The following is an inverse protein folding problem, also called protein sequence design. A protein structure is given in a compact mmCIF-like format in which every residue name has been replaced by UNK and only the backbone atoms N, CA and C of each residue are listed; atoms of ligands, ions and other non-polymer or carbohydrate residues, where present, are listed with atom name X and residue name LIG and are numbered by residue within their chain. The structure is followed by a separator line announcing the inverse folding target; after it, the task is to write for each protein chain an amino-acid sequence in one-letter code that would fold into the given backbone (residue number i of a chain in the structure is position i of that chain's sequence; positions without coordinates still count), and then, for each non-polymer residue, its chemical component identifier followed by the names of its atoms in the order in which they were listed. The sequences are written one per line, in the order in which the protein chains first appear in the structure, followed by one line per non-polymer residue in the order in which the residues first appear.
data_IF_883363489869
#
_entry.id   IF_883363489869
#
_cell.length_a   1.000
_cell.length_b   1.000
_cell.length_c   1.000
_cell.angle_alpha   90.00
_cell.angle_beta   90.00
_cell.angle_gamma   90.00
#
_symmetry.space_group_name_H-M   'P 1'
#
loop_
_entity.id
_entity.type
_entity.pdbx_description
1 polymer ?
#
# COMPACT_ATOMS: atom_id res chain seq x y z
N UNK A 1 -20.68 -0.09 13.41
CA UNK A 1 -21.19 -0.90 13.36
C UNK A 1 -20.45 -1.76 13.44
N UNK A 2 -21.27 -3.00 14.28
CA UNK A 2 -19.72 -3.97 14.82
C UNK A 2 -20.63 -5.05 15.14
N UNK A 3 -20.30 -6.28 15.83
CA UNK A 3 -21.14 -7.42 16.67
C UNK A 3 -21.05 -7.13 17.94
N UNK A 4 -21.82 -7.66 18.95
CA UNK A 4 -22.06 -7.94 20.01
C UNK A 4 -21.15 -8.28 21.05
N UNK A 5 -19.38 -8.31 20.79
CA UNK A 5 -18.54 -9.05 21.51
C UNK A 5 -18.81 -9.88 22.90
N UNK A 6 -19.16 -8.95 23.44
CA UNK A 6 -19.83 -9.62 25.11
C UNK A 6 -20.93 -10.76 25.24
N UNK A 7 -21.83 -9.92 24.81
CA UNK A 7 -23.03 -10.92 24.61
C UNK A 7 -22.86 -12.11 24.02
N UNK A 8 -21.76 -12.40 22.50
CA UNK A 8 -21.81 -13.43 21.76
C UNK A 8 -20.97 -14.47 22.22
N UNK A 9 -19.99 -14.28 23.11
CA UNK A 9 -19.23 -14.83 23.96
C UNK A 9 -19.74 -15.49 24.79
N UNK A 10 -20.44 -14.67 25.42
CA UNK A 10 -21.17 -15.02 26.93
C UNK A 10 -22.31 -16.50 26.56
N UNK A 11 -22.86 -16.15 25.71
CA UNK A 11 -23.84 -17.11 25.33
C UNK A 11 -22.83 -18.77 24.47
N UNK A 12 -21.64 -18.53 24.53
CA UNK A 12 -20.68 -19.27 23.63
C UNK A 12 -20.13 -19.65 24.87
N UNK A 13 -20.09 -19.44 25.81
CA UNK A 13 -19.32 -20.06 27.27
C UNK A 13 -20.30 -20.77 27.83
N UNK A 14 -21.38 -20.02 27.88
CA UNK A 14 -22.87 -20.84 28.67
C UNK A 14 -23.04 -21.94 28.26
N UNK A 15 -23.16 -22.07 26.70
CA UNK A 15 -23.27 -23.34 26.03
C UNK A 15 -22.36 -24.30 26.47
N UNK A 16 -20.40 -23.99 26.71
CA UNK A 16 -19.70 -24.73 27.18
C UNK A 16 -19.56 -25.58 28.43
N UNK A 17 -20.73 -24.82 29.30
CA UNK A 17 -20.42 -25.00 30.44
C UNK A 17 -21.90 -26.29 30.74
N UNK A 18 -23.08 -25.71 30.36
CA UNK A 18 -24.69 -26.24 30.65
C UNK A 18 -24.63 -26.80 29.42
N UNK A 19 -24.16 -27.37 28.01
CA UNK A 19 -25.03 -28.12 27.27
C UNK A 19 -24.02 -29.19 27.38
N UNK A 20 -22.53 -28.85 27.64
CA UNK A 20 -21.26 -29.95 28.01
C UNK A 20 -20.71 -30.00 28.96
N UNK A 21 -21.75 -29.51 29.99
CA UNK A 21 -20.95 -29.45 31.60
C UNK A 21 -19.63 -29.67 31.89
N UNK A 22 -18.69 -28.59 31.08
CA UNK A 22 -17.14 -28.43 31.24
C UNK A 22 -17.22 -27.59 32.80
N UNK A 23 -16.13 -28.11 33.23
CA UNK A 23 -15.89 -27.46 34.43
C UNK A 23 -14.50 -26.95 34.77
N UNK A 24 -13.69 -26.93 33.73
CA UNK A 24 -12.57 -26.12 33.58
C UNK A 24 -12.17 -25.98 32.05
N UNK A 25 -12.19 -24.73 32.12
CA UNK A 25 -12.24 -23.97 30.94
C UNK A 25 -10.59 -23.10 30.65
N UNK A 26 -10.21 -23.10 29.40
CA UNK A 26 -8.40 -22.13 29.26
C UNK A 26 -9.56 -21.17 28.10
N UNK A 27 -8.66 -20.02 27.90
CA UNK A 27 -8.84 -18.71 27.48
C UNK A 27 -7.98 -19.03 26.37
N UNK A 28 -8.22 -18.72 25.25
CA UNK A 28 -6.64 -18.38 24.20
C UNK A 28 -7.44 -16.65 23.36
N UNK A 29 -6.58 -16.22 23.64
CA UNK A 29 -7.11 -14.56 23.55
C UNK A 29 -6.34 -14.16 22.72
N UNK A 30 -6.56 -13.04 22.04
CA UNK A 30 -5.75 -11.85 20.68
C UNK A 30 -4.60 -11.22 21.70
N UNK A 31 -4.70 -10.13 21.08
CA UNK A 31 -3.92 -9.24 21.47
C UNK A 31 -4.37 -8.49 22.91
N UNK A 32 -3.44 -7.97 24.05
CA UNK A 32 -4.50 -7.90 25.17
C UNK A 32 -4.65 -6.49 25.16
N UNK A 33 -4.13 -5.66 24.05
CA UNK A 33 -4.82 -4.07 23.65
C UNK A 33 -6.08 -4.12 22.82
N UNK A 34 -6.43 -5.14 22.26
CA UNK A 34 -7.19 -5.33 20.98
C UNK A 34 -9.20 -5.10 22.25
N UNK A 35 -9.51 -3.85 21.81
CA UNK A 35 -10.66 -4.01 22.38
C UNK A 35 -11.96 -4.91 22.28
N UNK A 36 -11.69 -5.76 21.17
CA UNK A 36 -12.47 -6.80 20.82
C UNK A 36 -11.93 -8.06 21.62
N UNK A 37 -10.61 -8.44 21.74
CA UNK A 37 -10.43 -9.42 22.87
C UNK A 37 -10.72 -8.95 24.49
N UNK A 38 -10.50 -7.82 24.90
CA UNK A 38 -11.00 -6.85 26.15
C UNK A 38 -12.69 -7.57 26.53
N UNK A 39 -13.34 -7.52 25.26
CA UNK A 39 -15.03 -7.74 25.39
C UNK A 39 -15.47 -8.90 25.73
N UNK A 40 -14.48 -10.08 24.72
CA UNK A 40 -14.49 -11.18 25.05
C UNK A 40 -14.54 -11.90 26.20
N UNK A 41 -12.57 -11.15 26.61
CA UNK A 41 -12.21 -11.84 27.89
C UNK A 41 -13.28 -11.39 28.77
N UNK A 42 -13.52 -10.16 29.17
CA UNK A 42 -14.25 -9.92 30.08
C UNK A 42 -16.27 -10.79 30.40
N UNK A 43 -16.73 -11.29 29.01
CA UNK A 43 -17.30 -11.72 29.08
C UNK A 43 -17.78 -13.55 29.64
N UNK A 44 -16.12 -14.20 29.55
CA UNK A 44 -15.62 -15.41 29.62
C UNK A 44 -15.45 -15.49 31.20
N UNK A 45 -14.93 -14.14 31.83
CA UNK A 45 -14.30 -13.63 33.81
C UNK A 45 -16.13 -14.00 34.03
N UNK A 46 -16.61 -13.09 33.48
CA UNK A 46 -18.16 -12.92 33.86
C UNK A 46 -19.14 -14.00 34.33
N UNK A 47 -19.20 -14.86 33.07
CA UNK A 47 -19.63 -16.52 33.02
C UNK A 47 -19.02 -17.37 34.10
N UNK A 48 -17.69 -17.62 34.11
CA UNK A 48 -17.12 -18.38 35.35
C UNK A 48 -17.48 -18.03 36.49
N UNK A 49 -17.39 -16.30 36.67
CA UNK A 49 -18.27 -16.17 37.71
C UNK A 49 -19.83 -16.40 38.66
N UNK A 50 -19.98 -16.19 37.74
CA UNK A 50 -21.76 -16.65 37.31
C UNK A 50 -21.57 -18.06 37.76
N UNK A 51 -21.05 -18.92 37.16
CA UNK A 51 -21.22 -20.30 37.55
C UNK A 51 -20.28 -21.45 38.48
N UNK A 52 -19.53 -20.54 39.39
CA UNK A 52 -19.00 -20.48 40.17
C UNK A 52 -17.61 -21.29 39.87
N UNK A 53 -17.27 -21.13 38.96
CA UNK A 53 -16.07 -21.67 38.21
C UNK A 53 -14.46 -20.91 38.50
N UNK A 54 -13.70 -21.44 38.97
CA UNK A 54 -12.46 -20.71 39.57
C UNK A 54 -11.81 -19.98 38.55
N UNK A 55 -11.46 -18.64 38.21
CA UNK A 55 -10.41 -18.00 37.14
C UNK A 55 -9.37 -17.82 37.83
N UNK A 56 -8.33 -18.92 36.90
CA UNK A 56 -6.88 -19.35 37.10
C UNK A 56 -5.62 -18.41 36.31
N UNK A 57 -5.41 -17.89 36.50
CA UNK A 57 -4.26 -17.01 35.43
C UNK A 57 -3.40 -18.09 34.73
N UNK A 58 -3.07 -19.05 35.18
CA UNK A 58 -1.94 -20.12 34.25
C UNK A 58 -2.90 -20.81 33.05
N UNK A 59 -4.46 -20.41 33.31
CA UNK A 59 -5.34 -21.31 32.10
C UNK A 59 -5.58 -19.95 30.99
N UNK A 60 -4.63 -18.71 31.06
CA UNK A 60 -5.10 -17.94 29.99
C UNK A 60 -3.47 -17.62 29.30
N UNK A 61 -4.12 -17.44 27.86
CA UNK A 61 -3.18 -17.16 27.11
C UNK A 61 -3.77 -16.20 25.81
N UNK A 62 -2.78 -14.79 25.90
CA UNK A 62 -3.56 -14.18 25.07
C UNK A 62 -1.60 -13.40 23.80
N UNK A 63 -1.94 -13.48 22.60
CA UNK A 63 -0.93 -13.23 21.99
C UNK A 63 -1.47 -12.51 20.92
N UNK A 64 -0.95 -13.78 19.66
CA UNK A 64 -2.40 -12.95 18.06
C UNK A 64 -3.08 -13.60 17.73
N UNK A 65 -3.93 -12.89 16.69
CA UNK A 65 -5.11 -13.56 16.25
C UNK A 65 -4.70 -14.93 15.18
N UNK A 66 -3.57 -14.96 15.14
CA UNK A 66 -3.11 -15.81 14.10
C UNK A 66 -3.15 -17.26 14.47
N UNK A 67 -2.86 -18.20 13.51
CA UNK A 67 -2.89 -19.67 13.63
C UNK A 67 -1.73 -20.21 14.64
N UNK A 68 -0.84 -19.52 14.69
CA UNK A 68 0.96 -20.13 15.57
C UNK A 68 0.34 -19.75 16.56
N UNK A 69 -0.44 -18.39 17.19
CA UNK A 69 -0.66 -18.58 18.57
C UNK A 69 -1.37 -19.71 19.31
N UNK A 70 -2.40 -20.43 18.34
CA UNK A 70 -3.23 -21.40 18.50
C UNK A 70 -2.09 -22.98 18.50
N UNK A 71 -1.48 -22.84 18.29
CA UNK A 71 -0.12 -23.86 18.31
C UNK A 71 0.22 -23.39 19.70
N UNK A 72 0.90 -22.88 19.80
CA UNK A 72 1.24 -22.25 20.67
C UNK A 72 0.90 -22.28 22.14
N UNK A 73 -0.66 -22.10 21.87
CA UNK A 73 -1.29 -22.00 23.54
C UNK A 73 -1.39 -23.29 23.96
N UNK A 74 -1.54 -24.17 22.87
CA UNK A 74 -1.85 -25.90 22.94
C UNK A 74 -0.71 -26.50 23.70
N UNK A 75 0.50 -26.25 23.02
CA UNK A 75 1.71 -26.69 23.53
C UNK A 75 1.73 -26.33 24.83
N UNK A 76 1.94 -24.87 25.08
CA UNK A 76 2.24 -24.23 26.29
C UNK A 76 1.18 -25.46 27.66
N UNK A 77 -0.35 -25.29 27.57
CA UNK A 77 -1.21 -26.07 28.16
C UNK A 77 -1.05 -27.23 28.48
N UNK A 78 -0.63 -28.22 27.29
CA UNK A 78 -0.05 -29.57 28.13
C UNK A 78 1.19 -29.79 28.62
N UNK A 79 1.94 -29.18 28.29
CA UNK A 79 3.16 -29.00 28.81
C UNK A 79 3.35 -28.88 30.94
N UNK A 80 2.61 -28.01 30.84
CA UNK A 80 2.25 -27.06 32.43
C UNK A 80 1.13 -28.65 32.63
N UNK A 81 0.83 -29.68 32.07
CA UNK A 81 -0.79 -30.52 32.46
C UNK A 81 -1.66 -29.71 33.00
N UNK A 82 -1.97 -28.48 32.06
CA UNK A 82 -3.67 -27.90 32.19
C UNK A 82 -4.64 -28.04 31.09
N UNK A 83 -4.72 -29.01 30.39
CA UNK A 83 -5.60 -29.49 29.53
C UNK A 83 -7.04 -28.86 30.49
N UNK A 84 -7.47 -28.45 29.61
CA UNK A 84 -8.94 -28.29 30.15
C UNK A 84 -10.07 -29.49 29.30
N UNK A 85 -11.45 -29.17 30.02
CA UNK A 85 -12.83 -29.31 29.15
C UNK A 85 -13.00 -29.00 28.62
N UNK A 86 -12.73 -27.96 27.95
CA UNK A 86 -12.77 -26.59 26.55
C UNK A 86 -11.54 -25.47 26.98
N UNK A 87 -11.64 -25.62 25.25
CA UNK A 87 -10.87 -24.39 25.08
C UNK A 87 -11.63 -23.41 24.54
N UNK A 88 -11.79 -21.62 24.61
CA UNK A 88 -12.30 -21.08 24.18
C UNK A 88 -11.45 -19.59 23.61
N UNK A 89 -11.29 -19.99 22.02
CA UNK A 89 -10.56 -19.15 21.64
C UNK A 89 -11.23 -17.87 21.42
N UNK A 90 -10.55 -16.80 20.95
CA UNK A 90 -10.75 -15.67 20.81
C UNK A 90 -11.49 -15.42 19.33
N UNK A 91 -10.99 -16.47 18.47
CA UNK A 91 -10.94 -16.49 16.85
C UNK A 91 -11.32 -17.56 16.07
N UNK A 92 -11.21 -18.29 15.31
CA UNK A 92 -11.11 -19.19 14.67
C UNK A 92 -9.76 -19.46 14.19
N UNK A 93 -9.01 -18.80 13.76
CA UNK A 93 -7.16 -19.48 13.56
C UNK A 93 -6.46 -19.70 14.83
N UNK A 94 -7.08 -19.43 15.88
CA UNK A 94 -6.37 -19.71 16.86
C UNK A 94 -6.88 -21.03 17.11
N UNK A 95 -8.18 -21.08 16.72
CA UNK A 95 -8.89 -22.72 17.73
C UNK A 95 -8.28 -23.85 16.05
N UNK A 96 -8.34 -22.91 15.05
CA UNK A 96 -7.59 -24.04 13.85
C UNK A 96 -6.39 -24.59 14.02
N UNK A 97 -5.76 -23.31 14.35
CA UNK A 97 -4.31 -23.88 14.86
C UNK A 97 -4.23 -24.52 16.34
N UNK A 98 -4.92 -24.50 17.23
CA UNK A 98 -4.95 -25.14 18.57
C UNK A 98 -5.42 -26.54 18.16
N UNK A 99 -6.34 -26.86 17.10
CA UNK A 99 -6.91 -28.19 16.73
C UNK A 99 -6.25 -28.99 16.66
N UNK A 100 -4.86 -28.26 14.94
CA UNK A 100 -4.38 -28.97 14.66
C UNK A 100 -3.08 -29.38 15.10
N UNK A 101 -2.32 -28.69 16.44
CA UNK A 101 -1.66 -29.35 17.52
C UNK A 101 -2.06 -29.82 17.70
N UNK A 102 -3.33 -30.45 18.52
CA UNK A 102 -3.77 -30.97 19.12
C UNK A 102 -4.04 -32.38 18.62
N UNK A 103 -4.12 -32.50 17.53
CA UNK A 103 -4.65 -33.73 16.39
C UNK A 103 -3.21 -34.46 16.43
N UNK A 104 -2.24 -33.53 16.43
CA UNK A 104 -0.66 -33.96 16.02
C UNK A 104 -0.20 -34.91 17.15
N UNK A 105 -0.52 -34.42 18.06
CA UNK A 105 -0.55 -35.02 19.55
C UNK A 105 -1.07 -36.27 19.77
N UNK A 106 -2.47 -36.74 18.76
CA UNK A 106 -2.87 -37.81 18.94
C UNK A 106 -4.30 -37.44 19.84
N UNK A 107 -4.92 -36.35 20.46
CA UNK A 107 -5.74 -35.93 21.15
C UNK A 107 -6.77 -36.17 20.08
N UNK A 108 -7.94 -36.31 20.33
CA UNK A 108 -9.27 -36.15 20.22
C UNK A 108 -10.86 -35.02 20.41
N UNK A 109 -10.53 -34.60 19.13
CA UNK A 109 -11.77 -32.95 19.84
C UNK A 109 -12.98 -33.81 18.91
N UNK A 110 -14.10 -33.76 20.01
CA UNK A 110 -14.16 -33.50 21.19
C UNK A 110 -14.32 -34.33 22.09
N UNK A 111 -13.61 -35.16 22.10
CA UNK A 111 -13.49 -36.88 22.85
C UNK A 111 -12.78 -36.18 23.95
N UNK A 112 -11.29 -35.97 24.04
CA UNK A 112 -10.32 -35.53 25.06
C UNK A 112 -10.98 -34.08 25.64
N UNK A 113 -11.36 -32.64 24.53
CA UNK A 113 -12.13 -31.59 24.79
C UNK A 113 -12.69 -30.80 24.33
N UNK A 114 -13.49 -29.79 24.37
CA UNK A 114 -13.70 -29.05 23.27
C UNK A 114 -13.21 -27.86 23.27
N UNK A 115 -13.35 -27.82 21.46
CA UNK A 115 -12.92 -26.04 21.29
C UNK A 115 -13.89 -25.16 20.31
N UNK A 116 -14.10 -24.30 21.01
CA UNK A 116 -14.76 -22.68 20.28
C UNK A 116 -14.10 -21.83 19.72
N UNK A 117 -14.18 -21.21 18.85
CA UNK A 117 -13.46 -20.12 17.49
C UNK A 117 -14.75 -18.87 17.92
N UNK A 118 -14.10 -18.28 16.95
CA UNK A 118 -15.45 -16.91 16.59
C UNK A 118 -15.12 -16.35 15.02
N UNK A 119 -16.23 -15.76 14.60
CA UNK A 119 -15.83 -14.93 13.23
C UNK A 119 -16.38 -16.26 12.42
N UNK A 120 -16.42 -17.15 12.54
CA UNK A 120 -16.55 -18.24 11.23
C UNK A 120 -15.89 -18.00 10.17
N UNK A 121 -14.70 -17.73 9.99
CA UNK A 121 -14.30 -18.06 8.60
C UNK A 121 -14.68 -19.28 7.68
N UNK A 122 -14.82 -18.99 6.40
CA UNK A 122 -15.12 -19.91 5.77
C UNK A 122 -14.17 -21.32 5.30
N UNK A 123 -13.13 -21.45 5.58
CA UNK A 123 -12.18 -22.39 5.71
C UNK A 123 -12.59 -23.55 7.11
N UNK A 124 -12.94 -22.51 8.65
CA UNK A 124 -13.39 -23.22 9.42
C UNK A 124 -14.26 -24.18 9.04
N UNK A 125 -15.62 -24.03 9.19
CA UNK A 125 -16.22 -25.09 8.01
C UNK A 125 -16.15 -25.86 7.82
N UNK A 126 -15.25 -26.62 7.05
CA UNK A 126 -14.29 -27.23 6.25
C UNK A 126 -13.22 -28.56 7.24
N UNK A 127 -12.91 -27.54 8.13
CA UNK A 127 -12.13 -28.03 9.45
C UNK A 127 -12.46 -29.70 10.08
N UNK A 128 -12.01 -30.46 10.47
CA UNK A 128 -12.47 -31.96 11.02
C UNK A 128 -11.40 -31.26 12.58
N UNK A 129 -12.44 -31.73 13.47
CA UNK A 129 -14.09 -31.44 13.69
C UNK A 129 -14.38 -29.67 13.32
N UNK A 130 -15.10 -29.55 13.03
CA UNK A 130 -15.91 -28.58 12.30
C UNK A 130 -15.88 -27.36 13.82
N UNK A 131 -15.35 -26.07 13.78
CA UNK A 131 -15.26 -25.12 14.59
C UNK A 131 -16.67 -25.02 15.13
N UNK A 132 -16.99 -24.72 16.40
CA UNK A 132 -18.11 -24.12 17.06
C UNK A 132 -18.12 -22.92 16.96
N UNK A 133 -18.47 -21.77 16.38
CA UNK A 133 -18.56 -20.46 16.28
C UNK A 133 -20.08 -19.72 16.14
N UNK A 134 -19.38 -18.17 15.77
CA UNK A 134 -20.46 -17.70 15.53
C UNK A 134 -20.09 -17.04 14.32
N UNK A 135 -21.44 -16.68 13.29
CA UNK A 135 -21.87 -16.65 11.79
C UNK A 135 -22.60 -15.01 12.27
N UNK A 136 -22.04 -14.21 11.15
CA UNK A 136 -22.53 -13.06 11.06
C UNK A 136 -22.73 -12.83 9.32
N UNK A 137 -23.47 -12.05 9.04
CA UNK A 137 -23.15 -11.44 7.45
C UNK A 137 -22.72 -10.32 7.37
N UNK A 138 -21.92 -10.41 6.35
CA UNK A 138 -20.91 -8.93 6.38
C UNK A 138 -21.84 -7.83 5.94
N UNK A 139 -22.61 -7.96 4.98
CA UNK A 139 -22.67 -7.39 4.04
C UNK A 139 -24.16 -6.13 5.16
N UNK A 140 -24.52 -7.05 5.83
CA UNK A 140 -25.41 -6.12 7.34
C UNK A 140 -24.65 -5.30 7.97
N UNK A 141 -23.21 -5.64 8.24
CA UNK A 141 -22.36 -5.02 8.99
C UNK A 141 -22.11 -3.61 7.94
N UNK A 142 -21.88 -4.07 7.10
CA UNK A 142 -21.56 -2.63 5.77
C UNK A 142 -22.77 -1.65 5.59
N UNK A 143 -24.09 -2.23 5.50
CA UNK A 143 -25.30 -1.62 4.92
C UNK A 143 -25.42 -0.91 6.63
N UNK A 144 -25.22 -1.10 8.04
CA UNK A 144 -25.66 -0.63 9.30
C UNK A 144 -24.80 0.53 9.25
N UNK A 145 -23.09 -0.11 9.29
CA UNK A 145 -21.97 0.99 9.13
C UNK A 145 -22.25 2.64 8.10
N UNK A 146 -22.63 1.87 6.69
CA UNK A 146 -23.31 3.15 6.21
C UNK A 146 -24.65 4.14 6.21
N UNK A 147 -25.37 3.19 7.14
CA UNK A 147 -26.83 3.89 7.97
C UNK A 147 -25.85 5.12 8.91
N UNK A 148 -25.19 4.49 9.56
CA UNK A 148 -24.16 5.03 9.80
C UNK A 148 -23.79 6.48 9.89
N UNK A 149 -23.14 6.69 8.67
CA UNK A 149 -22.70 7.23 8.09
C UNK A 149 -22.83 8.62 7.44
N UNK A 150 -24.40 8.29 7.04
CA UNK A 150 -26.04 9.15 6.29
C UNK A 150 -26.28 9.83 7.64
N UNK A 151 -26.36 9.33 8.97
CA UNK A 151 -26.71 9.93 9.79
C UNK A 151 -26.11 10.78 10.68
N UNK A 152 -24.65 10.69 11.03
CA UNK A 152 -23.66 11.64 11.06
C UNK A 152 -23.80 12.91 10.45
N UNK A 153 -23.22 12.83 8.82
CA UNK A 153 -23.29 13.13 8.09
C UNK A 153 -24.73 14.58 7.81
N UNK A 154 -26.29 13.73 8.13
CA UNK A 154 -27.29 14.51 7.83
C UNK A 154 -27.91 15.40 9.08
N UNK A 155 -27.27 14.68 10.33
CA UNK A 155 -27.82 15.03 11.86
C UNK A 155 -26.96 15.92 12.80
N UNK A 156 -25.28 15.87 12.07
CA UNK A 156 -24.60 16.51 13.02
C UNK A 156 -24.02 16.25 14.47
N UNK A 157 -24.55 14.64 14.54
CA UNK A 157 -25.32 14.27 15.80
C UNK A 157 -23.98 12.49 16.04
N UNK A 158 -23.54 12.68 17.17
CA UNK A 158 -22.74 11.26 17.42
C UNK A 158 -23.34 10.13 17.61
N UNK A 159 -23.41 9.19 16.56
CA UNK A 159 -24.40 8.52 16.24
C UNK A 159 -23.59 7.12 17.67
N UNK A 160 -24.50 6.74 18.33
CA UNK A 160 -24.63 5.36 18.68
C UNK A 160 -23.94 4.41 18.29
N UNK A 161 -23.41 3.10 18.62
CA UNK A 161 -22.98 2.05 18.17
C UNK A 161 -23.97 1.22 17.43
N UNK A 162 -24.37 0.69 16.54
CA UNK A 162 -25.29 0.12 15.75
C UNK A 162 -24.40 -1.81 15.97
N UNK A 163 -25.47 -2.47 17.14
CA UNK A 163 -24.86 -4.24 16.97
C UNK A 163 -25.43 -4.56 15.77
N UNK A 164 -24.86 -5.24 15.08
CA UNK A 164 -25.75 -6.13 13.90
C UNK A 164 -26.16 -7.65 14.72
N UNK A 165 -27.00 -8.44 14.32
CA UNK A 165 -27.60 -9.82 14.86
C UNK A 165 -25.71 -11.00 13.99
N UNK A 166 -26.26 -12.09 15.61
CA UNK A 166 -25.53 -12.73 15.45
C UNK A 166 -26.10 -14.54 14.96
N UNK A 167 -25.44 -15.36 14.46
CA UNK A 167 -26.16 -16.61 14.75
C UNK A 167 -24.98 -17.64 15.29
N UNK A 168 -25.10 -18.11 16.57
CA UNK A 168 -24.29 -19.19 16.98
C UNK A 168 -24.28 -20.47 16.36
N UNK A 169 -23.08 -20.98 15.83
CA UNK A 169 -23.11 -22.35 15.00
C UNK A 169 -22.64 -23.46 15.91
N UNK A 170 -23.13 -23.98 16.53
CA UNK A 170 -22.93 -25.77 17.51
C UNK A 170 -22.23 -25.77 16.53
N UNK A 171 -20.97 -26.88 16.57
CA UNK A 171 -20.42 -27.83 15.62
C UNK A 171 -20.04 -29.04 16.21
N UNK A 172 -19.07 -30.03 15.60
CA UNK A 172 -18.45 -30.78 16.03
C UNK A 172 -17.23 -30.89 16.92
N UNK A 173 -16.56 -29.51 17.14
CA UNK A 173 -15.57 -29.37 18.08
C UNK A 173 -15.99 -29.14 19.91
N UNK A 174 -17.31 -29.08 19.72
CA UNK A 174 -17.82 -29.15 21.22
C UNK A 174 -19.01 -30.16 21.28
N UNK A 175 -19.11 -31.09 20.27
CA UNK A 175 -19.51 -32.44 20.54
C UNK A 175 -21.03 -32.44 19.66
N UNK A 176 -21.56 -30.54 19.52
CA UNK A 176 -22.78 -30.70 18.30
C UNK A 176 -23.19 -31.72 17.17
N UNK A 177 -24.22 -31.36 16.95
CA UNK A 177 -24.22 -32.39 15.48
C UNK A 177 -24.52 -30.78 14.51
N UNK A 178 -24.14 -30.33 13.51
CA UNK A 178 -24.30 -29.36 12.82
C UNK A 178 -25.65 -29.77 12.01
N UNK A 179 -26.81 -28.94 11.84
CA UNK A 179 -27.99 -28.45 11.25
C UNK A 179 -27.53 -28.75 9.64
N UNK A 180 -26.27 -28.49 9.20
CA UNK A 180 -26.26 -28.12 7.96
C UNK A 180 -24.99 -29.27 7.56
N UNK A 181 -24.54 -29.93 6.46
CA UNK A 181 -23.51 -30.17 5.85
C UNK A 181 -23.12 -29.98 4.61
N UNK A 182 -22.25 -28.79 4.23
CA UNK A 182 -21.70 -29.08 3.16
C UNK A 182 -21.18 -30.46 2.63
N UNK A 183 -20.65 -30.20 1.47
CA UNK A 183 -19.92 -31.30 0.50
C UNK A 183 -18.75 -30.71 0.53
N UNK A 184 -17.69 -31.92 1.34
CA UNK A 184 -16.09 -31.53 1.07
C UNK A 184 -15.94 -31.87 -0.45
N UNK A 185 -16.01 -32.30 -1.40
CA UNK A 185 -16.17 -32.27 -2.80
C UNK A 185 -16.03 -30.69 -3.34
N UNK A 186 -17.35 -30.42 -3.47
CA UNK A 186 -17.26 -28.94 -4.03
C UNK A 186 -16.75 -28.39 -3.29
N UNK A 187 -15.92 -28.26 -2.13
CA UNK A 187 -15.04 -26.94 -1.46
C UNK A 187 -13.69 -27.58 -1.85
N UNK A 188 -13.34 -28.56 -2.19
CA UNK A 188 -11.76 -29.20 -2.88
C UNK A 188 -11.64 -28.39 -3.90
N UNK A 189 -12.74 -28.44 -4.84
CA UNK A 189 -12.25 -28.26 -6.12
C UNK A 189 -12.71 -26.23 -6.24
N UNK A 190 -13.64 -26.14 -5.49
CA UNK A 190 -13.64 -24.36 -5.34
C UNK A 190 -12.68 -24.03 -4.64
N UNK A 191 -11.68 -24.45 -3.97
CA UNK A 191 -10.60 -24.29 -2.93
C UNK A 191 -9.46 -24.68 -4.19
N UNK A 192 -9.24 -25.24 -4.99
CA UNK A 192 -8.32 -25.43 -5.53
C UNK A 192 -8.19 -24.58 -6.97
N UNK A 193 -9.40 -24.05 -7.39
CA UNK A 193 -9.69 -22.92 -8.23
C UNK A 193 -9.04 -21.78 -7.78
N UNK A 194 -9.72 -21.63 -6.42
CA UNK A 194 -9.30 -20.27 -5.93
C UNK A 194 -7.09 -20.11 -5.48
N UNK A 195 -6.82 -21.46 -5.41
CA UNK A 195 -5.52 -21.15 -5.53
C UNK A 195 -4.92 -21.11 -6.42
N UNK A 196 -5.33 -21.81 -7.52
CA UNK A 196 -4.68 -21.17 -8.69
C UNK A 196 -4.66 -19.98 -9.28
N UNK A 197 -6.00 -19.78 -9.06
CA UNK A 197 -6.20 -17.96 -9.31
C UNK A 197 -5.39 -16.89 -8.50
N UNK A 198 -5.17 -17.10 -7.20
CA UNK A 198 -4.26 -16.41 -6.10
C UNK A 198 -2.72 -16.39 -6.80
N UNK A 199 -2.04 -17.69 -7.55
CA UNK A 199 -1.28 -17.69 -8.11
C UNK A 199 -0.87 -17.06 -9.38
N UNK A 200 -1.61 -17.15 -10.14
CA UNK A 200 -1.76 -16.66 -11.35
C UNK A 200 -2.01 -15.09 -10.67
N UNK A 201 -2.64 -14.32 -9.83
CA UNK A 201 -3.04 -12.88 -9.43
C UNK A 201 -1.22 -12.34 -9.20
N UNK A 202 -1.13 -13.26 -8.01
CA UNK A 202 0.59 -12.99 -7.36
C UNK A 202 1.20 -12.55 -7.97
N UNK A 203 1.28 -13.31 -9.28
CA UNK A 203 2.43 -13.91 -10.74
C UNK A 203 1.87 -12.12 -11.44
N UNK A 204 0.69 -12.00 -11.82
CA UNK A 204 0.26 -10.52 -12.53
C UNK A 204 0.75 -9.32 -11.52
N UNK A 205 0.74 -9.28 -10.35
CA UNK A 205 1.28 -8.33 -9.45
C UNK A 205 2.83 -8.25 -9.42
N UNK A 206 3.79 -9.33 -9.47
CA UNK A 206 5.03 -9.40 -9.66
C UNK A 206 5.38 -8.60 -10.89
N UNK A 207 5.03 -9.16 -11.91
CA UNK A 207 5.39 -8.63 -13.22
C UNK A 207 4.95 -7.15 -13.38
N UNK A 208 3.75 -6.36 -12.49
CA UNK A 208 3.74 -5.34 -12.81
C UNK A 208 4.69 -4.49 -11.79
N UNK A 209 4.87 -5.05 -10.59
CA UNK A 209 6.12 -4.64 -9.86
C UNK A 209 7.61 -4.28 -10.82
N UNK A 210 8.17 -5.68 -11.40
CA UNK A 210 9.27 -5.27 -12.04
C UNK A 210 8.76 -4.44 -13.81
N UNK A 211 7.89 -4.50 -14.39
CA UNK A 211 7.87 -3.16 -15.15
C UNK A 211 7.65 -1.48 -14.44
N UNK A 212 6.86 -1.52 -13.41
CA UNK A 212 6.94 -0.08 -12.91
C UNK A 212 8.28 -0.06 -12.16
N UNK A 213 9.23 -0.57 -11.45
CA UNK A 213 10.69 -0.19 -11.52
C UNK A 213 11.34 0.52 -12.94
N UNK A 214 11.27 -0.18 -13.71
CA UNK A 214 11.88 0.22 -15.25
C UNK A 214 11.46 1.57 -15.66
N UNK A 215 10.52 2.17 -15.36
CA UNK A 215 9.57 3.49 -15.64
C UNK A 215 10.47 4.87 -16.10
N UNK A 216 10.92 5.38 -16.64
CA UNK A 216 11.02 6.23 -16.91
C UNK A 216 10.44 7.73 -16.62
N UNK A 217 8.83 7.81 -17.26
CA UNK A 217 7.75 8.98 -16.74
C UNK A 217 6.85 8.50 -16.24
N UNK A 218 6.18 8.88 -16.06
CA UNK A 218 5.00 8.77 -15.37
C UNK A 218 3.27 8.38 -16.20
N UNK A 219 3.70 8.67 -17.32
CA UNK A 219 2.80 8.41 -18.07
C UNK A 219 3.00 6.64 -18.66
N UNK A 220 4.58 6.59 -18.67
CA UNK A 220 4.94 5.14 -19.21
C UNK A 220 4.34 4.00 -18.03
N UNK A 221 4.21 4.45 -16.62
CA UNK A 221 4.12 4.11 -15.20
C UNK A 221 2.67 3.76 -15.02
N UNK A 222 1.71 4.94 -15.13
CA UNK A 222 0.23 5.10 -15.38
C UNK A 222 -0.45 3.66 -16.52
N UNK A 223 0.55 3.40 -17.81
CA UNK A 223 -0.05 2.69 -18.60
C UNK A 223 0.43 0.94 -18.36
N UNK A 224 1.31 0.85 -17.75
CA UNK A 224 1.33 -0.53 -17.18
C UNK A 224 0.48 -0.63 -16.00
N UNK A 225 0.35 0.05 -15.02
CA UNK A 225 -1.13 -0.13 -14.10
C UNK A 225 -2.18 -0.33 -14.89
N UNK A 226 -2.59 0.62 -15.46
CA UNK A 226 -3.48 0.68 -16.42
C UNK A 226 -3.78 -1.13 -16.64
N UNK A 227 -2.71 -1.50 -17.73
CA UNK A 227 -2.73 -2.78 -18.24
C UNK A 227 -3.05 -3.67 -17.28
N UNK A 228 -2.15 -3.93 -16.30
CA UNK A 228 -2.98 -4.66 -14.99
C UNK A 228 -4.13 -4.53 -14.48
N UNK A 229 -4.86 -3.46 -13.90
CA UNK A 229 -6.09 -3.39 -13.71
C UNK A 229 -7.02 -3.77 -14.69
N UNK A 230 -6.62 -3.29 -15.53
CA UNK A 230 -7.60 -3.81 -16.88
C UNK A 230 -7.76 -5.78 -17.14
N UNK A 231 -6.38 -6.15 -16.56
CA UNK A 231 -6.37 -7.60 -16.86
C UNK A 231 -7.19 -8.23 -15.62
N UNK A 232 -6.79 -7.66 -13.91
CA UNK A 232 -7.93 -7.79 -12.92
C UNK A 232 -9.34 -7.89 -13.25
N UNK A 233 -10.03 -7.44 -14.94
CA UNK A 233 -11.26 -7.01 -14.64
C UNK A 233 -11.83 -5.68 -14.28
N UNK A 234 -11.26 -5.00 -14.41
CA UNK A 234 -11.19 -3.32 -14.21
C UNK A 234 -11.74 -2.91 -15.44
N UNK A 235 -12.77 -2.07 -15.27
CA UNK A 235 -13.59 -1.75 -16.64
C UNK A 235 -13.04 -0.49 -17.26
N UNK A 236 -12.82 0.49 -15.97
CA UNK A 236 -12.77 1.58 -16.35
C UNK A 236 -11.45 2.29 -15.40
N UNK A 237 -10.22 3.07 -15.59
CA UNK A 237 -9.10 3.60 -14.75
C UNK A 237 -9.26 5.27 -15.47
N UNK A 238 -8.64 5.79 -14.70
CA UNK A 238 -8.38 7.35 -14.31
C UNK A 238 -7.28 7.88 -13.56
N UNK A 239 -6.25 8.31 -13.53
CA UNK A 239 -5.09 8.53 -12.94
C UNK A 239 -4.91 10.14 -12.90
N UNK A 240 -4.88 10.44 -11.54
CA UNK A 240 -4.77 12.18 -11.28
C UNK A 240 -3.49 12.27 -10.69
N UNK A 241 -3.24 13.32 -10.92
CA UNK A 241 -1.19 13.02 -10.12
C UNK A 241 -1.31 15.21 -9.97
N UNK A 242 -1.14 15.46 -8.78
CA UNK A 242 -0.97 17.06 -8.64
C UNK A 242 0.08 17.57 -9.14
N UNK A 243 0.34 18.80 -9.83
CA UNK A 243 0.76 19.39 -11.30
C UNK A 243 2.14 19.96 -10.60
N UNK A 244 1.84 20.18 -8.94
CA UNK A 244 3.33 20.57 -8.28
C UNK A 244 4.29 19.93 -8.10
N UNK A 245 3.87 18.40 -7.89
CA UNK A 245 4.68 17.39 -7.87
C UNK A 245 5.32 16.74 -8.84
N UNK A 246 4.55 17.26 -10.19
CA UNK A 246 4.82 16.56 -11.55
C UNK A 246 5.77 18.13 -12.07
N UNK A 247 5.70 18.95 -12.11
CA UNK A 247 6.26 20.09 -12.02
C UNK A 247 7.58 20.22 -11.23
N UNK A 248 7.68 19.83 -10.53
CA UNK A 248 9.22 20.03 -9.33
C UNK A 248 9.71 18.69 -10.04
N UNK A 249 9.56 17.73 -10.37
CA UNK A 249 10.27 16.78 -10.71
C UNK A 249 10.79 16.35 -11.68
N UNK A 250 10.21 16.82 -13.08
CA UNK A 250 10.11 16.82 -14.82
C UNK A 250 11.43 18.15 -14.48
N UNK A 251 12.30 17.71 -15.72
CA UNK A 251 13.56 18.54 -16.26
C UNK A 251 12.63 19.57 -17.25
N UNK A 252 13.48 20.90 -17.14
CA UNK A 252 13.03 21.94 -17.92
C UNK A 252 12.98 21.66 -19.61
N UNK A 253 14.08 20.55 -20.15
CA UNK A 253 14.29 19.88 -21.21
C UNK A 253 13.37 18.69 -21.42
N UNK A 254 12.33 18.25 -20.71
CA UNK A 254 11.59 17.28 -21.10
C UNK A 254 10.24 18.27 -21.48
N UNK A 255 10.21 18.63 -23.23
CA UNK A 255 9.19 18.49 -23.76
C UNK A 255 7.54 18.33 -22.63
N UNK A 256 6.70 19.74 -23.35
CA UNK A 256 5.20 19.95 -22.48
C UNK A 256 4.60 18.36 -22.65
N UNK A 257 4.56 17.56 -21.49
CA UNK A 257 3.65 16.32 -21.61
C UNK A 257 2.55 16.70 -21.68
N UNK A 258 1.93 16.38 -22.45
CA UNK A 258 0.57 16.87 -23.31
C UNK A 258 -0.80 15.80 -21.97
N UNK A 259 -0.64 16.88 -20.70
CA UNK A 259 -1.92 16.55 -19.87
C UNK A 259 -3.59 16.67 -20.65
N UNK A 260 -4.49 16.21 -20.44
CA UNK A 260 -5.72 16.33 -20.63
C UNK A 260 -6.23 17.23 -19.33
N UNK A 261 -6.40 18.65 -19.44
CA UNK A 261 -6.62 19.75 -18.65
C UNK A 261 -8.54 20.15 -18.84
N UNK A 262 -9.01 19.46 -19.84
CA UNK A 262 -10.67 20.37 -19.58
C UNK A 262 -11.38 19.67 -18.50
N UNK A 263 -12.15 20.78 -18.01
CA UNK A 263 -12.93 20.13 -16.87
C UNK A 263 -12.69 19.64 -15.44
N UNK A 264 -11.00 19.91 -14.79
CA UNK A 264 -10.81 19.71 -13.55
C UNK A 264 -10.24 20.70 -12.51
N UNK A 265 -10.07 20.59 -11.44
CA UNK A 265 -8.99 21.52 -10.41
C UNK A 265 -7.77 22.18 -11.47
N UNK A 266 -8.06 23.46 -11.36
CA UNK A 266 -6.44 23.97 -12.42
C UNK A 266 -4.77 23.29 -11.06
N UNK A 267 -5.53 22.23 -10.06
CA UNK A 267 -3.95 21.87 -9.57
C UNK A 267 -3.96 20.29 -10.14
N UNK A 268 -4.56 19.63 -10.41
CA UNK A 268 -5.01 18.02 -11.01
C UNK A 268 -4.84 18.23 -12.53
N UNK A 269 -3.83 16.96 -12.98
CA UNK A 269 -3.72 16.86 -13.64
C UNK A 269 -4.02 15.52 -14.41
N UNK A 270 -4.86 14.63 -15.94
CA UNK A 270 -4.87 13.64 -15.94
C UNK A 270 -3.99 13.07 -16.70
N UNK A 271 -3.71 12.00 -15.87
CA UNK A 271 -1.82 11.21 -16.56
C UNK A 271 -2.52 10.29 -17.98
N UNK A 272 -3.57 9.01 -16.91
CA UNK A 272 -3.97 8.17 -17.90
C UNK A 272 -5.37 8.25 -17.45
N UNK A 273 -6.12 7.96 -18.80
CA UNK A 273 -7.70 7.55 -18.59
C UNK A 273 -7.80 6.42 -19.36
N UNK A 274 -8.60 5.46 -19.20
CA UNK A 274 -9.09 4.22 -20.37
C UNK A 274 -10.49 4.04 -19.86
N UNK A 275 -11.24 3.61 -20.61
CA UNK A 275 -12.75 3.29 -20.48
C UNK A 275 -13.60 3.69 -19.19
N UNK A 276 -13.31 5.51 -19.40
CA UNK A 276 -14.65 6.26 -18.49
C UNK A 276 -15.22 6.96 -19.55
N UNK A 277 -15.46 6.34 -20.35
CA UNK A 277 -16.52 6.96 -21.27
C UNK A 277 -17.65 6.86 -21.17
N UNK A 278 -18.37 5.93 -19.95
CA UNK A 278 -19.66 5.73 -19.81
C UNK A 278 -19.38 5.25 -18.04
N UNK A 279 -21.05 5.35 -18.06
CA UNK A 279 -21.57 5.41 -16.60
C UNK A 279 -21.38 4.48 -16.16
N UNK A 280 -20.85 3.73 -15.06
CA UNK A 280 -20.64 2.64 -14.68
C UNK A 280 -21.32 2.25 -12.69
N UNK A 281 -21.47 1.23 -12.20
CA UNK A 281 -22.45 1.16 -11.08
C UNK A 281 -21.48 1.72 -10.01
N UNK A 282 -20.64 0.96 -10.33
CA UNK A 282 -19.33 1.44 -8.75
C UNK A 282 -17.88 2.41 -9.41
N UNK A 283 -17.84 3.25 -8.62
CA UNK A 283 -16.56 3.74 -8.56
C UNK A 283 -15.54 3.87 -7.39
N UNK A 284 -14.71 3.20 -7.28
CA UNK A 284 -13.34 3.21 -6.02
C UNK A 284 -12.64 4.33 -6.36
N UNK A 285 -12.33 4.92 -5.52
CA UNK A 285 -11.61 6.12 -5.46
C UNK A 285 -10.17 6.01 -4.20
N UNK A 286 -9.12 6.43 -4.93
CA UNK A 286 -7.74 5.65 -3.95
C UNK A 286 -6.97 7.08 -4.03
N UNK A 287 -6.81 7.74 -2.94
CA UNK A 287 -5.95 8.58 -2.62
C UNK A 287 -4.63 8.50 -2.72
N UNK A 288 -3.33 8.72 -3.36
CA UNK A 288 -2.42 8.44 -3.35
C UNK A 288 -1.17 9.69 -2.56
N UNK A 289 -1.12 9.01 -1.58
CA UNK A 289 -0.04 9.49 -0.64
C UNK A 289 1.36 9.47 -0.68
N UNK A 290 2.69 10.80 -0.14
CA UNK A 290 3.57 9.93 -0.20
C UNK A 290 4.10 10.43 1.60
N UNK A 291 3.69 9.53 2.30
CA UNK A 291 3.60 10.04 3.27
C UNK A 291 2.65 11.09 3.99
N UNK A 292 2.91 11.47 4.34
CA UNK A 292 2.16 13.39 4.71
C UNK A 292 1.01 13.86 3.41
N UNK A 293 1.80 14.04 2.47
CA UNK A 293 1.61 14.48 1.17
C UNK A 293 1.08 13.89 0.19
N UNK A 294 -0.52 14.22 0.22
CA UNK A 294 -1.12 14.03 -0.83
C UNK A 294 -0.42 14.29 -2.59
N UNK A 295 -0.56 13.42 -2.99
CA UNK A 295 0.27 13.18 -4.45
C UNK A 295 -0.84 13.04 -5.83
N UNK A 296 -2.01 12.93 -5.29
CA UNK A 296 -3.25 12.35 -6.63
C UNK A 296 -3.79 11.48 -6.03
N UNK A 297 -4.71 10.44 -7.06
CA UNK A 297 -5.81 9.79 -6.51
C UNK A 297 -5.95 8.83 -8.07
N UNK A 298 -6.18 7.82 -7.70
CA UNK A 298 -6.71 6.55 -8.81
C UNK A 298 -8.47 6.61 -8.71
N UNK A 299 -8.75 6.72 -9.82
CA UNK A 299 -10.58 5.79 -10.03
C UNK A 299 -10.65 4.58 -10.46
N UNK A 300 -11.01 3.41 -10.29
CA UNK A 300 -11.53 2.71 -10.48
C UNK A 300 -12.65 2.08 -10.91
N UNK A 301 -13.33 1.93 -12.14
CA UNK A 301 -14.72 1.59 -12.32
C UNK A 301 -14.87 0.18 -12.42
N UNK A 302 -15.81 -0.26 -11.92
CA UNK A 302 -16.55 -1.61 -12.05
C UNK A 302 -15.61 -2.60 -11.73
N UNK A 303 -14.58 -2.30 -11.01
CA UNK A 303 -13.83 -3.45 -9.80
C UNK A 303 -14.02 -4.69 -9.32
N UNK A 304 -14.89 -5.05 -9.45
CA UNK A 304 -15.30 -6.31 -8.13
C UNK A 304 -14.76 -6.99 -8.23
N UNK A 305 -14.09 -7.68 -9.31
CA UNK A 305 -13.04 -8.83 -8.87
C UNK A 305 -11.74 -8.31 -7.93
N UNK A 306 -11.24 -7.05 -7.92
CA UNK A 306 -10.59 -6.75 -7.40
C UNK A 306 -10.36 -6.79 -5.69
N UNK A 307 -11.67 -5.93 -5.50
CA UNK A 307 -12.45 -6.25 -4.35
C UNK A 307 -12.58 -7.68 -3.38
N UNK A 308 -13.83 -8.21 -4.43
CA UNK A 308 -13.75 -9.75 -3.79
C UNK A 308 -12.72 -10.66 -3.82
N UNK A 309 -11.66 -10.35 -4.24
CA UNK A 309 -9.86 -10.99 -4.03
C UNK A 309 -9.14 -10.39 -3.03
N UNK A 310 -9.34 -9.55 -2.79
CA UNK A 310 -8.58 -8.66 -2.08
C UNK A 310 -7.13 -8.14 -2.23
N UNK A 311 -7.30 -7.78 -3.66
CA UNK A 311 -6.11 -7.84 -4.67
C UNK A 311 -5.91 -6.05 -4.72
N UNK A 312 -6.81 -5.80 -4.37
CA UNK A 312 -6.91 -4.31 -4.84
C UNK A 312 -6.03 -3.24 -3.66
N UNK A 313 -5.61 -3.66 -2.58
CA UNK A 313 -4.92 -3.12 -1.63
C UNK A 313 -3.37 -3.58 -1.69
N UNK A 314 -2.85 -4.52 -2.31
CA UNK A 314 -1.78 -5.11 -2.49
C UNK A 314 -0.69 -4.35 -3.96
N UNK A 315 -1.94 -4.18 -5.49
CA UNK A 315 -2.00 -3.68 -6.27
C UNK A 315 -1.61 -1.90 -6.16
N UNK A 316 -2.54 -1.37 -5.45
CA UNK A 316 -2.28 -0.01 -5.11
C UNK A 316 -0.86 0.17 -4.32
N UNK A 317 -0.42 -0.64 -3.37
CA UNK A 317 0.48 -0.26 -2.63
C UNK A 317 1.85 -0.53 -3.72
N UNK A 318 1.92 -1.48 -4.09
CA UNK A 318 2.58 -1.47 -5.24
C UNK A 318 2.75 -0.64 -6.31
N UNK A 319 1.70 -0.04 -7.06
CA UNK A 319 1.75 1.62 -7.51
C UNK A 319 2.31 3.04 -6.81
N UNK A 320 2.01 2.33 -5.46
CA UNK A 320 2.23 4.06 -5.05
C UNK A 320 3.59 4.20 -4.69
N UNK A 321 4.37 2.68 -4.16
CA UNK A 321 5.82 2.48 -3.59
C UNK A 321 6.79 2.81 -5.19
N UNK A 322 5.84 2.09 -6.06
CA UNK A 322 6.77 2.86 -7.66
C UNK A 322 6.90 4.23 -7.67
N UNK A 323 5.37 4.71 -7.38
CA UNK A 323 4.94 5.85 -7.72
C UNK A 323 6.59 6.91 -7.13
N UNK A 324 6.37 6.31 -5.81
CA UNK A 324 7.74 7.46 -5.06
C UNK A 324 8.90 6.97 -5.54
N UNK A 325 9.24 6.03 -5.97
CA UNK A 325 10.27 5.80 -6.45
C UNK A 325 11.00 6.26 -7.65
N UNK A 326 9.91 6.32 -8.63
CA UNK A 326 10.12 6.98 -9.80
C UNK A 326 10.06 8.69 -9.18
N UNK A 327 9.40 9.35 -8.52
CA UNK A 327 9.63 10.87 -8.38
C UNK A 327 10.74 11.06 -7.75
N UNK A 328 11.64 10.13 -6.72
CA UNK A 328 12.65 10.47 -5.97
C UNK A 328 13.83 10.29 -7.28
N UNK A 329 13.78 9.37 -8.05
CA UNK A 329 14.77 9.15 -9.24
C UNK A 329 14.62 10.55 -10.39
N UNK A 330 13.14 11.08 -10.43
CA UNK A 330 13.23 12.17 -11.53
C UNK A 330 13.76 12.82 -10.87
N UNK A 331 13.60 13.66 -9.63
CA UNK A 331 13.74 14.73 -8.81
C UNK A 331 15.57 14.45 -8.63
N UNK A 332 16.26 13.66 -8.46
CA UNK A 332 17.71 13.38 -8.12
C UNK A 332 18.21 13.81 -9.69
N UNK A 333 17.67 13.27 -10.47
CA UNK A 333 18.14 13.45 -11.91
C UNK A 333 18.18 15.00 -12.34
N UNK A 334 17.17 15.80 -12.04
CA UNK A 334 16.85 17.11 -11.67
C UNK A 334 17.65 17.91 -11.23
N UNK A 335 18.04 17.75 -9.83
CA UNK A 335 19.13 18.57 -9.22
C UNK A 335 20.68 17.84 -9.46
N UNK A 336 20.52 16.92 -10.28
CA UNK A 336 22.07 16.51 -10.71
C UNK A 336 22.36 17.43 -12.40
N UNK A 337 21.23 17.62 -13.01
CA UNK A 337 21.19 18.15 -14.17
C UNK A 337 21.62 19.89 -14.04
N UNK A 338 21.15 20.38 -12.98
CA UNK A 338 21.10 21.52 -12.26
C UNK A 338 22.46 21.77 -11.43
N UNK A 339 22.90 20.89 -11.38
CA UNK A 339 24.53 20.99 -10.70
C UNK A 339 25.50 20.93 -11.65
N UNK A 340 25.04 20.07 -12.60
CA UNK A 340 25.93 20.16 -13.89
C UNK A 340 26.24 21.36 -14.47
N UNK A 341 25.03 21.75 -14.80
CA UNK A 341 24.83 23.12 -15.37
C UNK A 341 25.79 24.40 -14.66
N UNK A 342 25.93 24.27 -13.27
CA UNK A 342 26.57 24.98 -12.40
C UNK A 342 27.76 25.10 -12.16
N UNK A 343 28.18 23.73 -12.58
CA UNK A 343 29.79 23.55 -12.72
C UNK A 343 30.46 23.76 -13.94
N UNK A 344 29.46 23.63 -15.10
CA UNK A 344 30.28 23.81 -16.31
C UNK A 344 30.09 25.34 -16.84
N UNK A 345 28.92 26.02 -16.69
CA UNK A 345 28.83 27.49 -17.15
C UNK A 345 29.35 28.69 -16.38
N UNK A 346 29.35 29.68 -16.64
CA UNK A 346 30.38 31.05 -15.94
C UNK A 346 28.86 31.55 -15.58
N UNK A 347 29.14 31.90 -14.32
CA UNK A 347 27.30 32.59 -13.67
C UNK A 347 27.15 34.18 -14.19
N UNK A 348 27.95 34.71 -14.70
CA UNK A 348 27.90 36.05 -15.54
C UNK A 348 27.94 35.58 -16.68
N UNK A 349 28.54 35.18 -17.58
CA UNK A 349 28.21 35.12 -19.49
C UNK A 349 27.22 33.90 -19.56
N UNK A 350 26.97 32.82 -19.07
CA UNK A 350 26.35 31.85 -19.61
C UNK A 350 26.90 31.15 -20.19
N UNK A 351 28.06 31.85 -20.59
CA UNK A 351 28.78 30.53 -21.47
C UNK A 351 29.55 29.86 -20.44
N UNK A 352 30.56 28.38 -21.38
CA UNK A 352 31.32 27.47 -20.56
C UNK A 352 32.46 28.14 -20.11
N UNK A 353 32.49 27.32 -18.35
CA UNK A 353 33.54 27.99 -17.51
C UNK A 353 34.48 27.46 -17.84
N UNK A 354 35.79 27.55 -17.09
CA UNK A 354 36.80 26.76 -17.48
C UNK A 354 37.02 25.19 -17.35
N UNK A 355 36.21 24.85 -16.45
CA UNK A 355 36.16 23.41 -16.00
C UNK A 355 35.31 22.88 -16.84
N UNK A 356 34.59 23.36 -17.91
CA UNK A 356 33.89 22.81 -19.18
C UNK A 356 34.86 22.38 -20.10
N UNK A 357 36.47 22.94 -20.04
CA UNK A 357 37.45 22.53 -20.84
C UNK A 357 37.53 21.01 -21.17
N UNK A 358 37.92 20.47 -20.54
CA UNK A 358 37.66 19.21 -20.03
C UNK A 358 37.01 17.97 -20.87
N UNK A 359 35.65 18.71 -20.28
CA UNK A 359 34.90 18.08 -20.68
C UNK A 359 33.73 18.23 -22.21
N UNK A 360 34.20 19.14 -22.40
CA UNK A 360 33.47 19.54 -23.87
C UNK A 360 34.29 20.15 -24.85
N UNK A 361 35.92 20.98 -24.61
CA UNK A 361 36.42 21.37 -25.63
C UNK A 361 37.35 20.45 -26.05
N UNK A 362 38.25 19.91 -25.01
CA UNK A 362 39.89 18.79 -25.46
C UNK A 362 38.90 17.29 -26.13
N UNK A 363 37.47 16.59 -25.88
CA UNK A 363 36.80 15.61 -26.95
C UNK A 363 36.57 16.06 -27.83
N UNK A 364 36.01 17.20 -27.84
CA UNK A 364 35.82 17.87 -29.71
C UNK A 364 37.13 18.21 -30.29
N UNK A 365 38.68 18.25 -29.78
CA UNK A 365 39.11 18.80 -30.35
C UNK A 365 39.82 17.42 -31.12
N UNK A 366 39.81 15.96 -30.07
CA UNK A 366 40.25 14.78 -30.62
C UNK A 366 39.56 14.39 -31.54
N UNK A 367 37.81 14.86 -31.31
CA UNK A 367 37.42 14.00 -32.50
C UNK A 367 37.43 14.75 -33.98
N UNK A 368 37.87 16.04 -33.69
CA UNK A 368 38.12 16.96 -34.93
C UNK A 368 39.40 16.42 -35.50
N UNK A 369 40.53 15.91 -34.54
CA UNK A 369 41.87 15.59 -35.07
C UNK A 369 42.08 13.94 -35.92
N UNK A 370 41.11 12.98 -34.90
CA UNK A 370 40.82 11.56 -35.59
C UNK A 370 39.97 11.76 -37.14
N UNK A 371 39.25 13.02 -37.39
CA UNK A 371 38.66 12.99 -38.07
C UNK A 371 39.23 13.95 -39.47
N UNK A 372 40.58 14.18 -39.15
CA UNK A 372 41.43 15.09 -40.14
C UNK A 372 40.56 16.30 -40.20
N UNK A 373 39.99 16.70 -38.88
CA UNK A 373 39.21 18.16 -39.72
C UNK A 373 39.75 19.08 -38.97
N UNK A 374 40.29 20.66 -39.71
CA UNK A 374 40.60 21.70 -39.15
C UNK A 374 39.84 21.88 -37.90
N UNK A 375 40.91 22.55 -37.00
CA UNK A 375 39.95 22.96 -35.44
C UNK A 375 40.48 24.84 -35.67
N UNK A 376 40.04 25.75 -35.14
CA UNK A 376 40.30 27.04 -34.66
C UNK A 376 39.89 27.32 -33.63
N UNK A 377 41.19 27.84 -33.25
CA UNK A 377 40.89 28.42 -31.46
C UNK A 377 41.15 29.84 -31.54
N UNK A 378 40.27 30.15 -30.84
CA UNK A 378 40.21 31.48 -30.60
C UNK A 378 40.06 32.25 -29.61
N UNK A 379 40.66 33.31 -29.35
CA UNK A 379 41.05 33.90 -27.67
C UNK A 379 40.54 35.44 -28.24
N UNK A 380 39.67 35.63 -27.31
CA UNK A 380 39.03 37.13 -27.03
C UNK A 380 39.11 37.53 -25.79
N UNK A 381 39.83 38.93 -25.72
CA UNK A 381 40.20 39.69 -24.96
C UNK A 381 39.25 40.97 -24.56
N UNK A 382 38.87 41.32 -23.35
CA UNK A 382 37.86 42.96 -23.47
C UNK A 382 39.14 43.85 -23.20
N UNK A 383 39.38 44.86 -24.20
CA UNK A 383 39.81 45.99 -24.05
C UNK A 383 39.47 46.98 -22.93
N UNK A 384 39.79 47.37 -22.15
CA UNK A 384 40.16 48.48 -21.00
C UNK A 384 39.11 48.04 -20.33
N UNK A 385 38.65 46.94 -19.83
CA UNK A 385 37.88 46.62 -18.68
C UNK A 385 37.98 47.11 -17.48
N UNK A 386 39.54 46.97 -17.09
CA UNK A 386 40.17 47.77 -15.81
C UNK A 386 39.67 49.04 -15.50
N UNK A 387 39.53 49.96 -16.55
CA UNK A 387 39.73 51.36 -16.82
C UNK A 387 37.79 51.37 -16.58
N UNK A 388 37.11 50.42 -17.56
CA UNK A 388 35.34 50.42 -17.13
C UNK A 388 35.17 50.26 -15.55
N UNK A 389 35.80 49.24 -15.40
CA UNK A 389 35.47 49.18 -13.94
C UNK A 389 36.14 50.50 -13.45
N UNK A 390 37.02 50.64 -13.03
CA UNK A 390 37.90 51.99 -11.91
C UNK A 390 37.08 53.05 -12.36
N UNK A 391 36.41 53.52 -13.40
CA UNK A 391 35.35 54.52 -13.93
C UNK A 391 34.16 54.64 -13.60
N UNK A 392 33.97 53.29 -13.62
CA UNK A 392 32.21 53.53 -13.97
C UNK A 392 31.40 52.36 -12.85
N UNK A 393 32.26 51.56 -12.43
CA UNK A 393 32.00 50.39 -11.23
C UNK A 393 32.09 49.32 -12.06
N UNK A 394 32.36 48.60 -11.26
CA UNK A 394 31.91 46.75 -11.53
C UNK A 394 30.61 46.52 -12.18
N UNK A 395 29.71 47.04 -11.62
CA UNK A 395 28.43 46.63 -12.56
C UNK A 395 28.47 47.22 -14.18
N UNK A 396 28.95 47.92 -14.21
CA UNK A 396 29.61 48.56 -16.18
C UNK A 396 30.54 47.17 -16.57
N UNK A 397 31.48 47.20 -15.89
CA UNK A 397 32.57 45.43 -16.65
C UNK A 397 31.63 44.88 -16.44
N UNK A 398 31.00 44.52 -16.13
CA UNK A 398 30.03 42.67 -15.44
C UNK A 398 28.95 43.29 -17.17
N UNK A 399 28.52 44.24 -17.30
CA UNK A 399 27.79 44.77 -18.51
C UNK A 399 28.18 44.55 -19.87
N UNK A 400 29.66 45.06 -19.73
CA UNK A 400 30.45 44.48 -21.18
C UNK A 400 30.71 43.27 -21.45
N UNK A 401 31.20 42.06 -20.40
CA UNK A 401 31.88 41.08 -20.24
C UNK A 401 30.20 40.21 -21.08
N UNK A 402 28.97 41.10 -20.55
CA UNK A 402 27.77 39.92 -20.39
C UNK A 402 27.57 40.13 -22.51
N UNK A 403 28.05 41.58 -22.59
CA UNK A 403 27.53 42.00 -23.85
C UNK A 403 28.50 41.01 -25.29
N UNK A 404 29.91 41.12 -24.70
CA UNK A 404 30.84 40.37 -25.32
C UNK A 404 30.30 38.47 -25.55
N UNK A 405 30.21 38.12 -24.63
CA UNK A 405 29.18 36.80 -24.45
C UNK A 405 27.76 36.60 -25.59
N UNK A 406 26.93 37.67 -25.55
CA UNK A 406 26.07 37.35 -25.92
C UNK A 406 26.50 37.74 -27.75
N UNK A 407 27.31 38.67 -28.02
CA UNK A 407 27.93 38.80 -29.74
C UNK A 407 28.55 36.82 -29.69
N UNK A 408 29.23 36.91 -28.93
CA UNK A 408 30.12 36.05 -29.44
C UNK A 408 28.71 34.59 -29.36
N UNK A 409 27.55 34.42 -28.44
CA UNK A 409 26.17 33.16 -28.99
C UNK A 409 25.97 33.41 -30.20
N UNK A 410 25.51 34.72 -30.67
CA UNK A 410 25.19 35.10 -32.16
C UNK A 410 25.96 34.92 -33.30
N UNK A 411 27.35 34.87 -33.47
CA UNK A 411 28.28 34.74 -34.15
C UNK A 411 28.68 33.19 -34.19
N UNK A 412 28.82 32.71 -33.63
CA UNK A 412 29.45 31.56 -33.50
C UNK A 412 28.79 30.12 -34.04
N UNK A 413 28.41 29.18 -34.43
CA UNK A 413 27.65 27.88 -34.75
C UNK A 413 27.47 27.31 -33.13
N UNK A 414 26.24 26.52 -33.39
CA UNK A 414 25.52 26.05 -32.27
C UNK A 414 26.99 25.10 -31.65
N UNK A 415 27.56 24.60 -32.37
CA UNK A 415 28.57 22.96 -32.19
C UNK A 415 30.05 23.90 -31.99
N UNK A 416 30.10 25.01 -31.96
CA UNK A 416 31.44 25.79 -31.27
C UNK A 416 31.30 25.91 -29.85
N UNK A 417 32.32 25.62 -28.98
CA UNK A 417 32.23 25.46 -27.45
C UNK A 417 33.21 27.13 -27.37
N UNK A 418 32.24 27.60 -26.63
CA UNK A 418 32.53 29.14 -25.86
C UNK A 418 32.46 28.79 -24.71
N UNK A 419 33.96 29.66 -24.54
CA UNK A 419 33.94 29.63 -22.65
C UNK A 419 34.39 30.65 -22.51
N UNK A 420 34.40 30.99 -20.96
CA UNK A 420 35.05 32.27 -20.18
C UNK A 420 35.86 31.86 -19.43
N UNK A 421 37.56 31.87 -19.61
CA UNK A 421 38.41 31.30 -19.31
C UNK A 421 39.18 31.70 -18.14
N UNK A 422 38.94 33.24 -18.16
CA UNK A 422 39.27 34.21 -16.28
C UNK A 422 38.80 35.41 -16.76
N UNK A 423 39.10 36.56 -15.80
CA UNK A 423 38.38 37.47 -15.54
C UNK A 423 37.40 38.41 -16.96
N UNK A 424 38.73 38.50 -17.89
CA UNK A 424 38.08 39.32 -18.95
C UNK A 424 38.63 38.28 -20.16
N UNK A 425 38.83 37.35 -20.01
CA UNK A 425 38.72 36.20 -20.97
C UNK A 425 37.82 35.23 -21.38
#
# INVERSE_FOLDING_TARGET
AGLDNYATMEQMVEHLIVAHSCKTLNYVGGPADSQENLLRWQAYEDVLQRYGIPLENDRIWNESYEVESGVRAFIHFQEKHLLPDAFVCANENIAVGLCHQAQQEGFKIPADFCVTGFDNFDKASYYRPRITTVSYEREVIAEAAMDLLVQIWGQNTTADCKTVPVQMLFQDSCGCKPEQVRSRSEYIEDRIFQEVREIDLHNEIMELKHNLIECEDYKQMAQYFTKCVCGLRCKGVRIWMNQDLVEESLSDSTGEASYITDGYPDTMHVICEKGMEQEYSLYVYVPLHFREREVGYVVLADCDYMLENQFLFETMNTYLESLEYLYRKLRLRKANEKLSRLYVLDSLTGLYNRMAYQEFAEPLYEKCRLQKKAVTVMFIDADHLKYINDTFGHDMGNLEIRGIADVIRKVFPPEAVSMRYGGDE
#
